data_IF_311718660909
#
_entry.id   IF_311718660909
#
_cell.length_a   1.000
_cell.length_b   1.000
_cell.length_c   1.000
_cell.angle_alpha   90.00
_cell.angle_beta   90.00
_cell.angle_gamma   90.00
#
_symmetry.space_group_name_H-M   'P 1'
#
loop_
_entity.id
_entity.type
_entity.pdbx_description
1 polymer ?
#
# COMPACT_ATOMS: atom_id res chain seq x y z
N UNK A 1 -7.12 2.09 -16.39
CA UNK A 1 -8.19 2.82 -16.37
C UNK A 1 -9.78 2.47 -15.46
N UNK A 2 -10.41 2.92 -14.22
CA UNK A 2 -11.55 2.44 -14.14
C UNK A 2 -12.89 2.16 -14.62
N UNK A 3 -13.47 1.11 -13.96
CA UNK A 3 -14.30 0.13 -14.60
C UNK A 3 -15.18 0.95 -15.56
N UNK A 4 -15.76 1.85 -15.52
CA UNK A 4 -16.79 3.07 -15.91
C UNK A 4 -16.15 3.81 -17.24
N UNK A 5 -15.09 3.94 -17.55
CA UNK A 5 -14.80 3.79 -18.65
C UNK A 5 -14.54 3.11 -19.12
N UNK A 6 -14.67 1.64 -19.49
CA UNK A 6 -14.47 0.61 -20.41
C UNK A 6 -16.05 0.68 -21.43
N UNK A 7 -15.19 0.91 -22.76
CA UNK A 7 -16.52 0.90 -23.86
C UNK A 7 -16.11 -0.75 -24.63
N UNK A 8 -17.07 -1.11 -25.55
CA UNK A 8 -17.19 -1.88 -26.34
C UNK A 8 -16.24 -1.64 -27.52
N UNK A 9 -15.27 -2.15 -28.05
CA UNK A 9 -14.94 -1.68 -29.07
C UNK A 9 -14.06 -2.64 -30.51
N UNK A 10 -14.52 -4.07 -29.84
CA UNK A 10 -14.60 -4.74 -30.85
C UNK A 10 -15.15 -6.23 -30.55
N UNK A 11 -15.52 -7.31 -31.34
CA UNK A 11 -16.44 -8.54 -31.27
C UNK A 11 -16.02 -8.93 -29.86
N UNK A 12 -14.49 -9.20 -29.57
CA UNK A 12 -14.21 -9.59 -28.10
C UNK A 12 -13.74 -8.63 -27.32
N UNK A 13 -13.76 -8.20 -26.03
CA UNK A 13 -13.33 -6.69 -24.98
C UNK A 13 -12.72 -7.45 -23.80
N UNK A 14 -11.75 -6.88 -23.31
CA UNK A 14 -10.91 -7.60 -21.91
C UNK A 14 -11.00 -5.85 -21.42
N UNK A 15 -11.42 -6.30 -20.15
CA UNK A 15 -11.01 -5.21 -19.03
C UNK A 15 -9.96 -5.34 -18.70
N UNK A 16 -9.64 -3.94 -18.18
CA UNK A 16 -8.42 -4.34 -17.70
C UNK A 16 -8.27 -3.35 -16.45
N UNK A 17 -8.15 -3.02 -15.21
CA UNK A 17 -8.00 -2.55 -13.90
C UNK A 17 -7.39 -2.60 -12.82
N UNK A 18 -6.59 -2.12 -12.01
CA UNK A 18 -5.82 -1.84 -11.35
C UNK A 18 -6.82 -2.65 -9.30
N UNK A 19 -8.14 -2.91 -9.89
CA UNK A 19 -9.07 -2.92 -8.48
C UNK A 19 -8.97 -1.74 -7.77
N UNK A 20 -9.50 -2.40 -6.85
CA UNK A 20 -10.19 -1.46 -5.65
C UNK A 20 -9.26 -1.98 -4.15
N UNK A 21 -9.42 -0.56 -3.33
CA UNK A 21 -8.52 -0.84 -2.38
C UNK A 21 -9.40 -0.85 -0.97
N UNK A 22 -10.78 -1.33 -1.19
CA UNK A 22 -12.01 -1.27 -0.20
C UNK A 22 -11.86 -3.05 -0.48
N UNK A 23 -13.49 -3.56 0.56
CA UNK A 23 -13.54 -5.00 0.31
C UNK A 23 -14.48 -5.30 -0.89
N UNK A 24 -15.00 -4.41 -1.23
CA UNK A 24 -15.93 -4.60 -2.47
C UNK A 24 -16.02 -3.34 -3.24
N UNK A 25 -16.36 -3.50 -4.68
CA UNK A 25 -16.28 -2.88 -5.51
C UNK A 25 -17.50 -2.33 -6.01
N UNK A 26 -18.04 -0.68 -6.30
CA UNK A 26 -19.10 0.19 -6.60
C UNK A 26 -20.14 -0.95 -7.39
N UNK A 27 -21.47 -1.58 -7.64
CA UNK A 27 -22.43 -1.74 -8.45
C UNK A 27 -22.16 -1.22 -9.41
N UNK A 28 -21.52 -0.03 -10.05
CA UNK A 28 -22.06 0.70 -11.15
C UNK A 28 -20.67 -0.59 -12.06
N UNK A 29 -19.34 -0.70 -11.35
CA UNK A 29 -18.29 -1.45 -12.18
C UNK A 29 -18.31 -2.66 -12.61
N UNK A 30 -19.64 -3.41 -11.39
CA UNK A 30 -19.52 -4.56 -11.72
C UNK A 30 -20.35 -4.55 -12.94
N UNK A 31 -21.69 -3.70 -13.31
CA UNK A 31 -22.53 -3.41 -14.35
C UNK A 31 -21.72 -3.44 -15.75
N UNK A 32 -20.62 -2.60 -15.28
CA UNK A 32 -19.97 -2.04 -16.41
C UNK A 32 -19.04 -3.24 -16.88
N UNK A 33 -17.98 -3.99 -16.18
CA UNK A 33 -17.17 -5.01 -16.22
C UNK A 33 -18.21 -5.73 -17.03
N UNK A 34 -19.53 -6.60 -16.79
CA UNK A 34 -20.40 -7.71 -17.11
C UNK A 34 -20.58 -7.65 -18.77
N UNK A 35 -20.19 -6.25 -19.31
CA UNK A 35 -20.04 -5.93 -20.68
C UNK A 35 -18.50 -6.22 -21.47
N UNK A 36 -18.04 -6.63 -20.96
CA UNK A 36 -16.50 -7.19 -21.43
C UNK A 36 -16.89 -8.57 -21.08
N UNK A 37 -15.67 -9.49 -22.37
CA UNK A 37 -15.69 -10.85 -22.33
C UNK A 37 -15.19 -11.48 -21.23
N UNK A 38 -13.80 -10.73 -20.97
CA UNK A 38 -12.76 -11.27 -19.64
C UNK A 38 -12.72 -9.99 -18.56
N UNK A 39 -12.21 -10.06 -17.08
CA UNK A 39 -11.81 -8.82 -16.67
C UNK A 39 -10.27 -9.25 -16.08
N UNK A 40 -9.48 -8.40 -16.22
CA UNK A 40 -7.87 -8.75 -15.96
C UNK A 40 -7.66 -7.82 -14.73
N UNK A 41 -7.62 -8.03 -13.61
CA UNK A 41 -7.34 -7.26 -12.22
C UNK A 41 -5.63 -7.71 -11.49
N UNK A 42 -5.21 -7.02 -11.39
CA UNK A 42 -3.75 -6.55 -10.53
C UNK A 42 -3.45 -7.70 -9.60
N UNK A 43 -4.50 -8.44 -8.41
CA UNK A 43 -4.38 -9.14 -7.75
C UNK A 43 -5.84 -9.85 -7.32
N UNK A 44 -5.07 -11.19 -6.80
CA UNK A 44 -6.57 -12.16 -5.49
C UNK A 44 -7.68 -10.52 -4.83
N UNK A 45 -7.14 -9.50 -4.12
CA UNK A 45 -7.91 -9.18 -3.35
C UNK A 45 -9.17 -8.02 -4.30
N UNK A 46 -8.02 -7.54 -5.53
CA UNK A 46 -9.04 -7.01 -6.46
C UNK A 46 -10.36 -7.83 -7.24
N UNK A 47 -9.90 -9.21 -7.51
CA UNK A 47 -10.33 -10.36 -7.87
C UNK A 47 -11.90 -10.70 -6.41
N UNK A 48 -11.19 -10.80 -5.38
CA UNK A 48 -12.20 -10.97 -4.11
C UNK A 48 -13.32 -9.74 -4.43
N UNK A 49 -12.75 -8.42 -4.14
CA UNK A 49 -13.60 -7.49 -4.24
C UNK A 49 -14.84 -7.54 -5.59
N UNK A 50 -14.52 -8.10 -6.37
CA UNK A 50 -15.38 -8.11 -7.85
C UNK A 50 -16.23 -9.35 -7.50
N UNK A 51 -15.70 -10.47 -7.14
CA UNK A 51 -16.65 -11.57 -6.79
C UNK A 51 -17.49 -11.15 -5.52
N UNK A 52 -17.05 -10.28 -4.80
CA UNK A 52 -18.15 -10.27 -3.55
C UNK A 52 -19.77 -9.78 -4.24
N UNK A 53 -20.52 -10.13 -3.13
CA UNK A 53 -22.01 -10.12 -3.24
C UNK A 53 -22.38 -8.60 -2.80
N UNK A 54 -22.97 -7.74 -3.94
CA UNK A 54 -22.85 -6.35 -3.49
C UNK A 54 -24.80 -6.35 -3.69
N UNK A 55 -25.45 -5.39 -2.77
CA UNK A 55 -26.64 -5.75 -2.43
C UNK A 55 -27.01 -4.03 -3.29
N UNK A 56 -27.66 -4.09 -3.90
CA UNK A 56 -28.62 -2.97 -4.77
C UNK A 56 -30.24 -2.47 -4.47
N UNK A 57 -30.68 -1.78 -3.90
CA UNK A 57 -32.06 -1.13 -4.13
C UNK A 57 -32.50 -1.34 -6.13
N UNK A 58 -33.82 -2.06 -5.61
CA UNK A 58 -33.86 -2.30 -7.04
C UNK A 58 -34.80 -0.33 -7.84
N UNK A 59 -34.85 0.33 -8.26
CA UNK A 59 -34.87 1.64 -8.47
C UNK A 59 -36.73 1.77 -8.35
N UNK A 60 -37.31 0.90 -9.05
CA UNK A 60 -38.79 0.79 -8.98
C UNK A 60 -39.59 0.01 -7.70
N UNK A 61 -38.81 -1.20 -7.06
CA UNK A 61 -39.67 -1.82 -6.16
C UNK A 61 -38.87 -1.36 -4.23
N UNK A 62 -37.68 -0.95 -4.89
CA UNK A 62 -37.01 -0.77 -3.34
C UNK A 62 -36.52 -1.58 -3.02
N UNK A 63 -36.83 -2.67 -3.32
CA UNK A 63 -36.59 -3.95 -2.94
C UNK A 63 -34.83 -4.44 -2.94
N UNK A 64 -33.96 -4.80 -1.75
CA UNK A 64 -32.25 -5.51 -2.13
C UNK A 64 -32.65 -6.24 -2.85
N UNK A 65 -32.10 -6.28 -4.00
CA UNK A 65 -31.25 -7.14 -4.82
C UNK A 65 -29.91 -7.33 -4.86
N UNK A 66 -29.41 -9.11 -4.85
CA UNK A 66 -27.87 -9.44 -4.68
C UNK A 66 -27.26 -9.34 -6.19
N UNK A 67 -26.55 -8.79 -6.19
CA UNK A 67 -25.65 -8.47 -7.38
C UNK A 67 -24.11 -8.75 -7.46
N UNK A 68 -23.89 -9.85 -8.32
CA UNK A 68 -22.72 -10.54 -8.51
C UNK A 68 -21.97 -10.66 -9.83
N UNK A 69 -21.03 -10.48 -9.30
CA UNK A 69 -20.03 -10.68 -11.34
C UNK A 69 -19.90 -11.98 -11.65
N UNK A 70 -20.64 -12.73 -12.43
CA UNK A 70 -20.56 -14.00 -13.38
C UNK A 70 -19.36 -14.18 -14.52
N UNK A 71 -18.95 -13.02 -14.70
CA UNK A 71 -18.15 -13.31 -16.32
C UNK A 71 -16.11 -13.80 -15.66
N UNK A 72 -15.98 -14.39 -16.50
CA UNK A 72 -14.54 -14.59 -15.82
C UNK A 72 -13.68 -13.93 -15.88
N UNK A 73 -12.56 -13.71 -14.60
CA UNK A 73 -11.36 -12.93 -13.55
C UNK A 73 -10.23 -13.55 -13.93
N UNK A 74 -9.25 -12.81 -15.09
CA UNK A 74 -7.81 -13.43 -14.88
C UNK A 74 -6.91 -12.15 -13.93
N UNK A 75 -5.88 -12.80 -13.30
CA UNK A 75 -5.21 -11.76 -12.01
C UNK A 75 -3.92 -12.17 -13.26
N UNK A 76 -3.28 -10.99 -13.10
CA UNK A 76 -2.20 -10.31 -14.14
C UNK A 76 -1.91 -9.37 -13.04
N UNK A 77 -0.61 -9.96 -12.32
CA UNK A 77 0.25 -8.83 -11.54
C UNK A 77 1.12 -8.52 -12.32
N UNK A 78 1.24 -6.54 -11.99
CA UNK A 78 2.15 -5.94 -12.59
C UNK A 78 3.79 -6.65 -12.82
N UNK A 79 3.99 -6.42 -14.26
CA UNK A 79 5.14 -6.39 -14.45
C UNK A 79 6.33 -5.54 -13.27
N UNK A 80 7.65 -6.32 -13.67
CA UNK A 80 8.91 -5.59 -13.37
C UNK A 80 9.84 -4.89 -14.40
N UNK A 81 10.02 -3.73 -13.82
CA UNK A 81 10.94 -2.53 -14.21
C UNK A 81 12.32 -2.81 -13.89
N UNK A 82 13.00 -3.28 -14.67
CA UNK A 82 14.67 -3.37 -14.82
C UNK A 82 15.07 -2.02 -14.76
N UNK A 83 15.35 -1.38 -13.36
CA UNK A 83 15.73 -0.21 -13.60
C UNK A 83 17.18 0.13 -13.11
N UNK A 84 18.29 0.48 -13.47
CA UNK A 84 19.39 0.98 -12.88
C UNK A 84 19.15 1.89 -11.58
N UNK A 85 19.92 1.72 -10.34
CA UNK A 85 19.13 2.38 -9.28
C UNK A 85 20.65 3.91 -8.98
N UNK A 86 19.88 4.53 -9.16
CA UNK A 86 20.89 5.83 -9.38
C UNK A 86 21.20 6.22 -7.44
N UNK A 87 22.80 6.77 -7.48
CA UNK A 87 23.51 6.52 -6.49
C UNK A 87 22.64 7.91 -5.40
N UNK A 88 21.40 7.63 -4.28
CA UNK A 88 21.24 8.95 -4.01
C UNK A 88 21.82 9.51 -2.24
N UNK A 89 23.03 8.51 -2.14
CA UNK A 89 24.23 8.84 -1.27
C UNK A 89 24.60 10.16 -0.81
N UNK A 90 24.47 11.03 -2.48
CA UNK A 90 25.50 12.47 -2.49
C UNK A 90 24.37 13.66 -2.49
N UNK A 91 22.51 13.05 -2.56
CA UNK A 91 21.93 14.00 -3.04
C UNK A 91 20.72 13.99 -1.96
N UNK A 92 21.51 13.13 -0.70
CA UNK A 92 20.33 12.88 0.47
C UNK A 92 21.21 12.89 1.80
N UNK A 93 21.29 13.64 2.45
CA UNK A 93 21.81 13.47 3.79
C UNK A 93 20.75 13.37 5.06
N UNK A 94 21.12 11.99 5.62
CA UNK A 94 20.40 11.26 6.78
C UNK A 94 21.45 11.31 7.85
N UNK A 95 20.61 12.03 8.11
CA UNK A 95 21.55 12.24 10.38
C UNK A 95 21.76 10.75 11.01
N UNK A 96 20.74 10.03 10.36
CA UNK A 96 20.77 8.84 11.30
C UNK A 96 21.37 7.28 10.67
N UNK A 97 21.79 6.61 11.06
CA UNK A 97 22.13 5.23 10.22
C UNK A 97 21.11 4.13 9.89
N UNK A 98 20.52 4.52 10.72
CA UNK A 98 19.40 3.37 10.59
C UNK A 98 17.78 4.56 9.91
N UNK A 99 17.27 4.36 8.45
CA UNK A 99 16.18 4.69 8.37
C UNK A 99 15.08 3.70 7.75
N UNK A 100 13.56 3.87 8.03
CA UNK A 100 12.51 3.44 7.41
C UNK A 100 12.45 4.40 6.20
N UNK A 101 11.96 3.71 4.91
CA UNK A 101 11.44 4.25 4.19
C UNK A 101 9.58 4.49 3.68
N UNK A 102 9.04 5.55 3.66
CA UNK A 102 7.99 5.40 3.33
C UNK A 102 7.50 6.15 2.00
N UNK A 103 6.74 5.57 0.78
CA UNK A 103 6.42 6.20 -0.41
C UNK A 103 4.75 5.96 -0.62
N UNK A 104 4.55 7.24 -0.41
CA UNK A 104 2.72 7.97 -0.21
C UNK A 104 2.74 8.89 -0.60
N UNK A 105 1.12 8.82 -1.59
CA UNK A 105 0.97 10.24 -1.74
C UNK A 105 0.05 10.27 -0.11
N UNK A 106 0.33 11.37 1.19
CA UNK A 106 -0.63 12.11 1.80
C UNK A 106 -2.04 12.22 1.91
N UNK A 107 -3.04 11.09 2.50
CA UNK A 107 -4.39 11.00 2.10
C UNK A 107 -5.22 10.14 2.92
N UNK A 108 -5.97 10.14 3.38
CA UNK A 108 -6.77 9.22 4.17
C UNK A 108 -6.44 7.90 3.96
N UNK A 109 -6.40 7.53 2.90
CA UNK A 109 -6.02 5.99 2.55
C UNK A 109 -4.91 5.84 2.84
N UNK A 110 -3.98 6.29 2.98
CA UNK A 110 -2.35 6.01 3.16
C UNK A 110 -2.02 5.94 4.81
N UNK A 111 -3.11 6.22 5.59
CA UNK A 111 -2.32 6.34 6.39
C UNK A 111 -1.28 7.17 7.64
N UNK A 112 -0.91 8.10 6.95
CA UNK A 112 0.21 8.61 7.16
C UNK A 112 0.44 9.31 8.55
N UNK A 113 -0.69 10.29 8.98
CA UNK A 113 -0.69 10.72 10.61
C UNK A 113 -0.26 9.66 11.20
N UNK A 114 -1.31 8.51 11.61
CA UNK A 114 -0.83 7.46 11.92
C UNK A 114 0.27 7.14 12.04
N UNK A 115 1.29 6.82 11.12
CA UNK A 115 2.27 5.83 10.92
C UNK A 115 3.57 7.14 11.21
N UNK A 116 3.31 8.40 11.73
CA UNK A 116 4.49 9.36 11.75
C UNK A 116 4.14 8.96 13.29
N UNK A 117 3.03 9.39 13.63
CA UNK A 117 2.44 9.64 15.01
C UNK A 117 3.15 8.75 15.92
N UNK A 118 2.93 7.51 15.46
CA UNK A 118 3.14 6.04 16.40
C UNK A 118 4.70 5.61 15.92
N UNK A 119 5.18 6.19 14.95
CA UNK A 119 6.78 5.72 14.66
C UNK A 119 7.53 6.97 15.50
N UNK A 120 7.41 7.96 15.94
CA UNK A 120 8.00 9.12 16.78
C UNK A 120 7.79 8.68 18.21
N UNK A 121 5.97 8.32 18.37
CA UNK A 121 5.71 7.55 20.13
C UNK A 121 7.05 6.30 20.19
N UNK A 122 7.09 5.73 19.00
CA UNK A 122 8.21 4.43 19.32
C UNK A 122 9.30 4.96 19.80
N UNK A 123 9.82 5.04 18.45
CA UNK A 123 11.39 5.55 18.67
C UNK A 123 11.97 7.27 19.49
N UNK A 124 11.04 7.54 20.32
CA UNK A 124 11.67 8.61 20.49
C UNK A 124 12.83 8.74 21.36
N UNK A 125 13.15 7.76 21.70
CA UNK A 125 14.52 7.67 22.76
C UNK A 125 15.24 7.25 22.06
N UNK A 126 15.41 6.85 20.46
CA UNK A 126 16.18 5.95 19.77
C UNK A 126 16.85 7.16 18.27
N UNK A 127 18.37 6.95 18.12
CA UNK A 127 18.55 7.85 16.68
C UNK A 127 18.31 6.93 15.80
N UNK A 128 17.05 6.87 15.30
CA UNK A 128 16.18 5.90 14.33
C UNK A 128 15.49 6.97 13.24
N UNK A 129 15.59 7.21 11.76
CA UNK A 129 14.64 7.85 10.96
C UNK A 129 13.52 7.44 10.41
N UNK A 130 12.85 8.38 9.93
CA UNK A 130 12.15 8.01 8.68
C UNK A 130 11.63 9.17 7.50
N UNK A 131 12.62 8.31 6.56
CA UNK A 131 12.33 8.92 5.29
C UNK A 131 11.10 8.96 4.58
N UNK A 132 10.57 10.12 4.19
CA UNK A 132 8.94 10.19 4.31
C UNK A 132 9.02 10.78 2.74
N UNK A 133 8.69 9.59 1.25
CA UNK A 133 8.63 10.43 0.38
C UNK A 133 6.99 10.74 0.28
N UNK A 134 6.54 11.91 0.22
CA UNK A 134 5.35 12.11 0.00
C UNK A 134 4.86 13.84 -1.02
N UNK A 135 3.85 13.20 -1.35
CA UNK A 135 2.86 14.93 -1.68
C UNK A 135 1.34 14.40 -1.39
N UNK A 136 0.96 15.96 -1.02
CA UNK A 136 -0.66 16.11 -0.82
C UNK A 136 -1.46 15.66 -1.70
N UNK A 137 -1.79 16.86 -2.70
CA UNK A 137 -2.21 17.32 -4.09
C UNK A 137 -1.04 17.37 -5.06
N UNK A 138 -0.31 18.00 -4.86
CA UNK A 138 0.83 18.61 -6.52
C UNK A 138 2.32 18.37 -5.78
N UNK A 139 3.04 18.66 -6.86
CA UNK A 139 4.42 18.53 -6.05
C UNK A 139 4.79 20.11 -6.65
N UNK A 140 4.05 20.87 -5.81
CA UNK A 140 4.93 22.68 -5.42
C UNK A 140 5.13 23.01 -4.36
N UNK A 141 5.41 24.27 -4.22
CA UNK A 141 5.94 24.49 -3.19
C UNK A 141 4.81 24.66 -1.76
N UNK A 142 4.13 24.94 -2.28
CA UNK A 142 3.41 24.99 -1.47
C UNK A 142 2.67 24.11 -0.23
N UNK A 143 2.66 22.96 -1.71
CA UNK A 143 1.75 21.75 -0.88
C UNK A 143 3.29 20.82 0.19
N UNK A 144 4.47 21.32 -0.55
CA UNK A 144 5.87 20.79 0.51
C UNK A 144 5.52 21.82 2.02
N UNK A 145 5.29 23.05 1.86
CA UNK A 145 5.00 23.71 2.97
C UNK A 145 4.14 22.95 4.34
N UNK A 146 2.71 22.80 3.41
CA UNK A 146 2.34 22.04 4.13
C UNK A 146 2.70 21.06 4.70
N UNK A 147 2.78 19.70 4.21
CA UNK A 147 3.78 18.59 4.32
C UNK A 147 4.87 18.87 5.78
N UNK A 148 5.39 20.10 5.72
CA UNK A 148 6.86 20.54 6.29
C UNK A 148 6.02 20.80 7.95
N UNK A 149 4.57 21.38 7.41
CA UNK A 149 3.92 21.93 8.49
C UNK A 149 3.37 21.04 9.37
N UNK A 150 2.76 19.75 9.01
CA UNK A 150 2.08 19.04 9.58
C UNK A 150 3.61 18.44 10.27
N UNK A 151 4.39 18.07 9.78
CA UNK A 151 5.57 17.52 10.22
C UNK A 151 6.12 18.26 11.46
N UNK A 152 5.93 19.18 11.47
CA UNK A 152 6.52 19.87 12.57
C UNK A 152 6.06 20.61 13.95
N UNK A 153 4.33 20.35 13.37
CA UNK A 153 3.63 20.11 14.49
C UNK A 153 3.62 18.84 15.40
N UNK A 154 3.52 17.99 14.47
CA UNK A 154 3.64 16.75 15.19
C UNK A 154 4.99 16.78 15.84
N UNK A 155 6.41 17.19 15.73
CA UNK A 155 7.53 17.17 16.15
C UNK A 155 7.56 18.22 17.22
N UNK A 156 6.50 19.31 17.60
CA UNK A 156 6.39 20.21 18.87
C UNK A 156 6.28 19.43 19.67
N UNK A 157 5.29 18.22 19.72
CA UNK A 157 4.75 17.09 20.96
C UNK A 157 5.23 16.64 21.48
N UNK A 158 6.81 16.42 20.73
CA UNK A 158 7.92 15.18 21.50
C UNK A 158 9.11 16.47 21.51
N UNK A 159 9.33 17.19 21.85
CA UNK A 159 10.50 18.46 22.15
C UNK A 159 12.05 17.65 22.06
N UNK A 160 11.82 16.53 22.84
CA UNK A 160 13.23 15.58 23.45
C UNK A 160 13.68 14.70 22.59
N UNK A 161 12.95 14.41 21.06
CA UNK A 161 12.58 13.22 20.44
C UNK A 161 14.04 13.29 19.38
N UNK A 162 14.88 12.14 19.85
CA UNK A 162 15.98 11.28 19.21
C UNK A 162 15.73 11.36 17.38
N UNK A 163 14.37 10.52 17.38
CA UNK A 163 14.05 9.80 15.89
C UNK A 163 14.04 11.13 15.23
N UNK A 164 14.33 10.89 13.91
CA UNK A 164 14.27 11.78 13.11
C UNK A 164 13.54 11.27 11.60
N UNK A 165 12.58 12.85 11.06
CA UNK A 165 11.66 12.85 9.91
C UNK A 165 12.37 13.58 8.72
N UNK A 166 12.46 12.49 7.63
CA UNK A 166 13.04 12.96 6.49
C UNK A 166 12.36 13.34 5.32
N UNK A 167 11.86 14.85 5.34
CA UNK A 167 10.41 14.93 4.28
C UNK A 167 11.28 15.03 2.83
N UNK A 168 10.93 13.95 1.89
CA UNK A 168 11.37 14.23 0.60
C UNK A 168 9.80 14.37 -0.63
N UNK A 169 10.03 15.40 -1.27
CA UNK A 169 8.95 16.15 -1.64
C UNK A 169 9.29 16.85 -2.92
N UNK A 170 8.50 16.81 -3.72
CA UNK A 170 8.87 16.87 -5.76
C UNK A 170 8.60 15.46 -6.36
N UNK A 171 9.05 15.58 -7.78
CA UNK A 171 9.39 14.96 -8.04
C UNK A 171 10.30 14.43 -8.18
N UNK A 172 10.48 13.01 -8.29
CA UNK A 172 11.56 11.64 -8.74
C UNK A 172 11.99 10.76 -9.66
N UNK A 173 12.87 10.90 -10.36
CA UNK A 173 12.77 10.01 -11.66
C UNK A 173 12.61 8.73 -11.11
N UNK A 174 12.45 7.52 -11.90
CA UNK A 174 12.16 6.09 -11.73
C UNK A 174 13.60 5.57 -10.88
N UNK A 175 14.65 6.34 -11.38
CA UNK A 175 16.00 5.47 -10.81
C UNK A 175 16.32 6.50 -9.70
N UNK A 176 15.81 7.32 -9.26
CA UNK A 176 16.15 7.96 -7.97
C UNK A 176 15.26 7.40 -7.03
N UNK A 177 14.02 7.37 -7.60
CA UNK A 177 13.05 6.45 -6.18
C UNK A 177 13.68 4.78 -5.97
N UNK A 178 14.19 4.13 -7.46
CA UNK A 178 14.78 2.79 -7.20
C UNK A 178 16.19 2.93 -6.39
N UNK A 179 16.77 4.33 -6.28
CA UNK A 179 17.66 4.74 -5.34
C UNK A 179 17.76 4.85 -3.86
N UNK A 180 16.58 5.37 -3.48
CA UNK A 180 16.34 4.98 -2.27
C UNK A 180 15.98 3.60 -1.65
N UNK A 181 15.65 2.59 -2.70
CA UNK A 181 15.42 1.04 -1.35
C UNK A 181 16.77 0.83 -1.78
N UNK A 182 17.73 1.05 -2.32
CA UNK A 182 19.05 0.55 -2.55
C UNK A 182 20.20 1.43 -2.05
N UNK A 183 19.48 2.64 -1.16
CA UNK A 183 20.59 3.77 -0.18
C UNK A 183 20.90 2.88 1.20
N UNK A 184 22.26 3.25 1.36
CA UNK A 184 23.17 2.10 2.50
C UNK A 184 22.34 2.13 3.87
N UNK A 185 22.01 3.88 4.37
CA UNK A 185 21.22 3.91 5.83
C UNK A 185 19.64 3.71 5.41
N UNK A 186 18.87 3.19 4.30
CA UNK A 186 17.86 2.77 4.34
C UNK A 186 17.22 1.51 4.69
N UNK A 187 17.25 0.95 5.42
CA UNK A 187 17.10 -0.51 5.77
C UNK A 187 15.85 -1.31 5.85
N UNK A 188 14.67 -0.25 5.71
CA UNK A 188 13.37 -1.16 5.61
C UNK A 188 12.30 -0.06 5.22
N UNK A 189 11.27 -0.80 4.13
CA UNK A 189 9.94 -0.02 3.86
C UNK A 189 8.78 -0.15 4.98
N UNK A 190 8.12 0.82 4.78
CA UNK A 190 6.67 0.80 6.45
C UNK A 190 5.83 1.34 5.22
N UNK A 191 4.74 1.31 5.77
CA UNK A 191 3.09 1.28 5.16
C UNK A 191 1.88 1.01 6.24
N UNK A 192 1.28 1.68 6.31
CA UNK A 192 0.07 1.29 7.27
C UNK A 192 -1.70 1.76 6.62
N UNK A 193 -1.08 1.51 5.04
CA UNK A 193 -2.37 1.70 4.13
C UNK A 193 -3.31 0.80 4.56
N UNK A 194 -4.43 1.68 4.35
CA UNK A 194 -5.61 1.21 4.96
C UNK A 194 -5.96 -0.19 3.67
N UNK A 195 -5.25 0.11 2.04
CA UNK A 195 -5.73 -0.84 1.39
C UNK A 195 -4.72 -0.42 -0.05
N UNK A 196 -4.30 -1.43 -0.85
CA UNK A 196 -3.67 -1.64 -2.18
C UNK A 196 -4.30 -2.29 -3.35
N UNK A 197 -4.84 -2.02 -3.81
CA UNK A 197 -4.76 -2.94 -5.24
C UNK A 197 -4.31 -3.58 -5.84
N UNK A 198 -2.91 -3.31 -5.43
CA UNK A 198 -1.22 -3.85 -5.83
C UNK A 198 -0.72 -3.36 -4.86
N UNK A 199 -0.41 -1.91 -4.90
CA UNK A 199 1.13 -1.80 -3.79
C UNK A 199 2.63 -1.68 -4.62
N UNK A 200 2.79 -0.93 -5.70
CA UNK A 200 3.50 -0.45 -6.42
C UNK A 200 5.03 -0.52 -5.89
N UNK A 201 4.79 0.58 -4.42
CA UNK A 201 5.79 0.90 -3.89
C UNK A 201 6.55 -0.33 -2.81
N UNK A 202 5.49 -1.12 -2.37
CA UNK A 202 5.68 -2.27 -1.61
C UNK A 202 6.60 -3.30 -2.77
N UNK A 203 5.95 -3.46 -3.85
CA UNK A 203 6.34 -4.62 -4.62
C UNK A 203 7.75 -3.71 -5.37
N UNK A 204 8.00 -2.85 -5.54
CA UNK A 204 9.82 -1.79 -5.99
C UNK A 204 10.19 -2.35 -4.48
N UNK A 205 10.41 -2.20 -3.50
CA UNK A 205 10.70 -2.48 -1.93
C UNK A 205 11.50 -4.08 -2.11
N UNK A 206 10.25 -5.18 -2.27
CA UNK A 206 10.38 -5.83 -2.08
C UNK A 206 11.34 -6.72 -3.31
N UNK A 207 11.10 -6.32 -4.46
CA UNK A 207 12.06 -6.90 -5.37
C UNK A 207 13.71 -5.84 -5.58
N UNK A 208 13.53 -5.30 -4.56
CA UNK A 208 14.38 -4.69 -4.64
C UNK A 208 15.47 -5.20 -2.97
N UNK A 209 15.13 -6.34 -2.79
CA UNK A 209 15.93 -7.11 -1.39
C UNK A 209 15.16 -6.02 -0.07
N UNK A 210 14.22 -5.30 0.00
CA UNK A 210 14.62 -4.60 0.82
C UNK A 210 13.03 -5.19 2.05
N UNK A 211 13.06 -5.06 3.22
CA UNK A 211 12.68 -5.66 4.05
C UNK A 211 11.23 -5.10 4.08
N UNK A 212 10.10 -5.55 4.52
CA UNK A 212 8.49 -5.12 4.47
C UNK A 212 8.15 -4.89 5.49
N UNK A 213 7.41 -3.73 5.98
CA UNK A 213 6.44 -3.70 7.25
C UNK A 213 5.50 -3.35 6.45
N UNK A 214 4.42 -4.13 6.48
CA UNK A 214 2.72 -3.69 6.18
C UNK A 214 1.50 -4.13 6.71
N UNK A 215 0.64 -3.40 6.87
CA UNK A 215 -1.03 -3.92 7.20
C UNK A 215 -0.83 -5.15 6.79
N UNK A 216 -1.10 -6.39 7.02
CA UNK A 216 -1.51 -7.40 6.70
C UNK A 216 -3.12 -8.11 5.92
N UNK A 217 -3.28 -6.87 5.11
CA UNK A 217 -4.56 -7.05 4.24
C UNK A 217 -4.50 -5.92 2.52
N UNK A 218 -4.92 -7.14 1.58
CA UNK A 218 -5.27 -6.35 0.02
C UNK A 218 -3.99 -6.71 -0.94
N UNK A 219 -3.98 -6.37 -1.79
CA UNK A 219 -3.21 -6.69 -3.12
C UNK A 219 -1.65 -6.69 -2.87
N UNK A 220 -1.16 -6.11 -2.30
CA UNK A 220 0.01 -6.72 -1.85
C UNK A 220 0.48 -7.18 -1.51
N UNK A 221 -0.47 -8.63 -0.73
CA UNK A 221 -0.01 -9.69 0.06
C UNK A 221 -0.03 -10.96 -1.21
N UNK A 222 -0.16 -10.51 -2.52
CA UNK A 222 0.22 -11.53 -3.45
C UNK A 222 1.48 -12.10 -3.91
N UNK A 223 2.67 -10.64 -3.88
CA UNK A 223 3.71 -10.92 -3.57
C UNK A 223 4.65 -10.39 -2.25
N UNK A 224 4.46 -10.45 -1.02
CA UNK A 224 4.78 -10.86 0.08
C UNK A 224 4.77 -11.67 0.86
N UNK A 225 4.14 -12.98 0.00
CA UNK A 225 3.81 -14.29 -0.04
C UNK A 225 4.13 -15.04 -0.32
N UNK A 226 5.13 -16.19 0.02
CA UNK A 226 5.30 -17.29 -0.73
C UNK A 226 4.52 -18.60 -0.17
N UNK A 227 4.17 -19.55 -1.98
CA UNK A 227 3.56 -21.18 -1.35
C UNK A 227 4.46 -21.92 -0.83
N UNK A 228 4.73 -22.47 0.17
CA UNK A 228 5.43 -23.42 0.60
C UNK A 228 4.99 -24.89 0.48
N UNK A 229 5.14 -26.04 -0.12
CA UNK A 229 4.49 -27.36 0.37
C UNK A 229 5.27 -28.24 1.16
N UNK A 230 4.54 -27.94 2.36
CA UNK A 230 4.95 -28.53 3.78
C UNK A 230 5.37 -30.27 3.78
N UNK A 231 6.45 -31.10 4.50
CA UNK A 231 6.59 -32.32 4.41
C UNK A 231 5.54 -33.37 4.46
N UNK A 232 4.53 -33.35 4.59
CA UNK A 232 2.72 -33.44 4.33
C UNK A 232 2.40 -33.45 2.96
N UNK A 233 2.66 -33.13 1.96
CA UNK A 233 1.76 -32.68 1.06
C UNK A 233 0.93 -31.08 1.11
N UNK A 234 0.84 -30.73 2.05
CA UNK A 234 -0.29 -29.21 2.41
C UNK A 234 0.86 -28.14 1.76
N UNK A 235 -0.26 -27.37 1.10
CA UNK A 235 0.46 -26.09 0.76
C UNK A 235 0.42 -25.22 1.87
N UNK A 236 1.48 -24.39 2.46
CA UNK A 236 1.17 -23.62 3.46
C UNK A 236 1.60 -21.95 2.87
N UNK A 237 1.19 -21.17 3.08
CA UNK A 237 1.35 -20.06 2.94
C UNK A 237 2.36 -18.89 3.42
N UNK A 238 3.52 -19.09 3.48
CA UNK A 238 4.61 -18.16 4.58
C UNK A 238 4.52 -16.53 4.23
N UNK A 239 4.34 -15.78 5.10
CA UNK A 239 4.66 -14.38 5.27
C UNK A 239 6.53 -14.34 4.94
N UNK A 240 6.71 -13.25 4.17
CA UNK A 240 8.21 -12.82 4.06
C UNK A 240 8.62 -11.41 4.67
N UNK A 241 7.22 -10.79 4.86
CA UNK A 241 7.44 -9.78 5.20
C UNK A 241 6.66 -9.69 6.67
N UNK A 242 7.24 -8.28 7.81
CA UNK A 242 6.77 -8.10 8.81
C UNK A 242 5.23 -7.52 8.96
N UNK A 243 4.13 -8.28 9.72
CA UNK A 243 3.09 -8.16 9.21
C UNK A 243 2.46 -7.36 10.56
N UNK A 244 1.69 -6.25 10.23
CA UNK A 244 1.03 -5.32 11.61
C UNK A 244 -0.75 -5.73 10.99
N UNK A 245 -1.05 -5.88 12.33
CA UNK A 245 -2.55 -6.96 12.45
C UNK A 245 -3.44 -5.23 12.46
N UNK A 246 -4.48 -6.08 11.92
CA UNK A 246 -5.43 -4.54 11.77
C UNK A 246 -7.37 -5.10 11.99
N UNK A 247 -7.96 -4.10 12.12
CA UNK A 247 -9.30 -4.49 12.00
C UNK A 247 -10.46 -3.98 10.79
N UNK A 248 -10.84 -4.54 10.12
CA UNK A 248 -11.50 -4.15 9.24
C UNK A 248 -12.88 -3.36 9.39
N UNK A 249 -12.92 -2.31 9.35
CA UNK A 249 -14.19 -1.19 9.49
C UNK A 249 -14.31 -0.55 8.21
N UNK A 250 -15.57 0.11 8.23
CA UNK A 250 -15.86 1.28 7.16
C UNK A 250 -15.15 2.42 7.17
N UNK A 251 -15.17 2.43 5.92
CA UNK A 251 -14.29 4.05 5.63
C UNK A 251 -14.75 4.83 6.18
N UNK A 252 -13.66 5.45 6.77
CA UNK A 252 -13.89 7.03 7.16
C UNK A 252 -14.84 8.21 6.19
N UNK A 253 -15.47 8.75 6.91
CA UNK A 253 -16.22 9.76 5.46
C UNK A 253 -15.14 10.52 5.02
N UNK A 254 -14.45 11.02 5.31
CA UNK A 254 -13.32 11.91 4.60
C UNK A 254 -12.68 11.41 3.41
N UNK A 255 -12.86 10.07 3.53
CA UNK A 255 -11.99 9.01 2.11
C UNK A 255 -13.37 8.69 1.05
N UNK A 256 -14.53 8.83 1.62
CA UNK A 256 -15.45 8.42 0.40
C UNK A 256 -15.38 9.28 -0.57
N UNK A 257 -15.30 8.32 -1.33
CA UNK A 257 -15.81 8.94 -3.08
C UNK A 257 -16.61 7.93 -4.03
N UNK A 258 -18.07 8.88 -3.91
CA UNK A 258 -18.91 8.03 -4.73
C UNK A 258 -19.09 7.44 -5.79
N UNK A 259 -18.71 5.85 -5.96
CA UNK A 259 -18.66 5.48 -7.63
C UNK A 259 -17.19 5.13 -7.73
N UNK A 260 -16.50 5.31 -6.47
CA UNK A 260 -14.88 4.55 -6.30
C UNK A 260 -14.97 3.81 -4.90
N UNK A 261 -15.30 4.78 -4.18
CA UNK A 261 -15.26 4.23 -2.98
C UNK A 261 -16.27 4.20 -2.40
N UNK A 262 -17.44 3.79 -1.74
CA UNK A 262 -18.74 4.02 -1.62
C UNK A 262 -19.00 3.42 -0.11
N UNK A 263 -20.05 4.62 0.19
CA UNK A 263 -19.83 4.13 2.33
C UNK A 263 -20.47 3.14 2.09
N UNK A 264 -19.64 3.07 3.17
CA UNK A 264 -20.58 1.06 4.04
C UNK A 264 -19.13 0.06 3.26
N UNK A 265 -18.40 0.00 2.63
CA UNK A 265 -17.54 -0.57 2.15
C UNK A 265 -16.49 -0.48 2.94
N UNK A 266 -15.55 -1.54 3.52
CA UNK A 266 -14.76 -1.77 4.13
C UNK A 266 -13.26 -1.56 4.14
N UNK A 267 -12.07 -1.11 4.67
CA UNK A 267 -11.28 -1.73 4.61
C UNK A 267 -9.64 -1.57 5.74
N UNK A 268 -8.66 -1.70 6.13
CA UNK A 268 -8.08 -2.34 6.92
C UNK A 268 -8.01 -1.36 7.45
N UNK A 269 -8.00 -1.28 9.03
CA UNK A 269 -7.55 -0.33 10.02
C UNK A 269 -6.33 -1.28 10.79
N UNK A 270 -4.93 -0.42 10.29
CA UNK A 270 -3.51 -0.98 10.89
C UNK A 270 -3.97 -0.58 12.89
N UNK A 271 -3.60 -1.30 13.65
CA UNK A 271 -3.37 -1.72 14.66
C UNK A 271 -2.22 -1.02 15.75
N UNK A 272 -2.11 0.14 16.38
CA UNK A 272 -0.80 1.10 16.77
C UNK A 272 0.19 0.15 17.46
N UNK A 273 -0.36 -0.72 18.45
CA UNK A 273 0.29 -1.72 19.12
C UNK A 273 1.22 -2.63 18.44
N UNK A 274 0.58 -3.26 17.35
CA UNK A 274 0.87 -4.21 16.08
C UNK A 274 2.22 -3.34 15.50
N UNK A 275 2.26 -2.40 15.39
CA UNK A 275 2.66 -1.60 14.39
C UNK A 275 3.71 -1.00 14.80
N UNK A 276 4.30 -0.19 16.05
CA UNK A 276 5.04 -0.13 16.99
C UNK A 276 5.84 -1.76 17.18
N UNK A 277 5.33 -2.24 17.85
CA UNK A 277 6.06 -4.09 17.99
C UNK A 277 6.62 -4.16 16.75
N UNK A 278 5.84 -4.14 15.48
CA UNK A 278 6.50 -4.68 14.09
C UNK A 278 7.98 -4.19 13.56
N UNK A 279 7.72 -2.72 13.61
CA UNK A 279 9.31 -1.27 13.57
C UNK A 279 9.71 -1.56 14.00
N UNK A 280 9.76 -2.13 15.40
CA UNK A 280 10.94 -1.85 16.89
C UNK A 280 11.38 -3.46 16.67
N UNK A 281 10.56 -4.39 15.88
CA UNK A 281 11.28 -6.10 15.81
C UNK A 281 12.20 -5.62 14.63
N UNK A 282 11.95 -5.26 13.63
CA UNK A 282 12.72 -5.46 12.59
C UNK A 282 13.57 -4.57 12.16
N UNK A 283 13.69 -3.23 13.39
CA UNK A 283 15.35 -2.66 13.95
C UNK A 283 15.89 -3.32 14.73
N UNK A 284 15.80 -4.34 15.59
CA UNK A 284 16.28 -5.18 16.06
C UNK A 284 16.63 -6.70 15.62
N UNK A 285 16.20 -6.50 14.67
CA UNK A 285 16.54 -8.03 14.12
C UNK A 285 16.63 -8.17 12.34
N UNK A 286 17.37 -7.09 12.03
CA UNK A 286 17.17 -6.40 10.58
C UNK A 286 17.82 -7.25 9.70
N UNK A 287 18.90 -8.16 9.85
CA UNK A 287 19.44 -9.36 9.26
C UNK A 287 18.62 -10.39 9.01
N UNK A 288 18.00 -10.86 10.15
CA UNK A 288 16.59 -11.55 9.80
C UNK A 288 15.93 -11.73 8.87
N UNK A 289 15.25 -10.09 9.11
CA UNK A 289 14.38 -9.84 7.70
C UNK A 289 15.07 -9.00 6.47
N UNK A 290 16.32 -9.01 6.05
CA UNK A 290 16.85 -8.84 5.27
C UNK A 290 17.27 -10.21 4.58
N UNK A 291 17.26 -11.31 5.04
CA UNK A 291 18.10 -12.77 4.76
C UNK A 291 15.96 -13.15 3.74
N UNK A 292 14.97 -12.45 4.86
CA UNK A 292 13.57 -13.21 4.69
C UNK A 292 13.32 -12.38 2.52
N UNK A 293 13.82 -10.81 2.77
CA UNK A 293 13.31 -10.34 1.83
C UNK A 293 14.01 -10.49 0.40
N UNK A 294 15.51 -11.39 0.60
CA UNK A 294 16.17 -11.60 -0.04
C UNK A 294 15.54 -13.12 -1.03
N UNK A 295 14.67 -14.11 0.27
CA UNK A 295 14.09 -15.10 -0.25
C UNK A 295 13.00 -14.53 -1.25
N UNK A 296 12.30 -13.67 -1.19
CA UNK A 296 11.41 -12.81 -1.78
C UNK A 296 11.68 -12.34 -3.08
N UNK A 297 12.71 -11.83 -3.22
CA UNK A 297 13.05 -11.27 -4.66
C UNK A 297 13.52 -12.76 -5.77
N UNK A 298 13.94 -13.57 -4.94
CA UNK A 298 14.21 -14.86 -5.98
C UNK A 298 12.90 -15.52 -6.79
#
# INVERSE_FOLDING_TARGET
SIPPEFTKMAPKNIGFTAGIESNLVPPAWLAKCSEMDLLVVTSQHAATGFKGTIHVQHPETGEKVAVTYGKPIQIINYPIKNLQAEDMSAKINLDTDFNFLSIAQWGPRKNVDNMLKWFVEEFQNDEVGLVLKTSRVKNNLADRQMCSAMIKSLAEKFPNKKCKIHLLHGTMSDEEIHGLYKHPKIRAYVTTTHGEGYGLPLFEAAYSEMPVIATGWSGHLDFLCIEKMTPKGKVKRESLYEKISYSLEPIQKEAEWPGVLDPGTKWAYAKENSFKKAIRKVYQNISLFERRAKTLSD
#
